data_IF_549275703571
#
_entry.id   IF_549275703571
#
_cell.length_a   1.000
_cell.length_b   1.000
_cell.length_c   1.000
_cell.angle_alpha   90.00
_cell.angle_beta   90.00
_cell.angle_gamma   90.00
#
_symmetry.space_group_name_H-M   'P 1'
#
loop_
_entity.id
_entity.type
_entity.pdbx_description
1 polymer ?
#
# COMPACT_ATOMS: atom_id res chain seq x y z
N UNK A 1 28.92 27.72 2.83
CA UNK A 1 28.36 27.94 0.80
C UNK A 1 27.52 28.72 1.07
N UNK A 2 27.87 29.88 0.23
CA UNK A 2 26.88 31.18 -0.26
C UNK A 2 25.91 31.26 -0.98
N UNK A 3 24.32 30.56 -0.61
CA UNK A 3 23.71 31.37 -1.05
C UNK A 3 22.54 30.65 -2.03
N UNK A 4 22.79 29.88 -2.51
CA UNK A 4 21.79 29.38 -3.79
C UNK A 4 21.30 27.58 -3.19
N UNK A 5 20.15 27.74 -2.98
CA UNK A 5 20.03 26.24 -2.89
C UNK A 5 19.97 25.88 -4.26
N UNK A 6 20.71 25.14 -4.88
CA UNK A 6 21.38 24.60 -6.05
C UNK A 6 20.22 24.16 -7.12
N UNK A 7 20.37 25.15 -8.46
CA UNK A 7 19.35 24.85 -9.18
C UNK A 7 18.32 23.28 -9.26
N UNK A 8 19.50 22.58 -8.91
CA UNK A 8 19.00 20.77 -9.27
C UNK A 8 17.90 20.48 -8.16
N UNK A 9 17.57 20.81 -7.03
CA UNK A 9 16.72 20.68 -6.24
C UNK A 9 15.27 21.09 -6.68
N UNK A 10 15.14 22.38 -7.09
CA UNK A 10 14.06 23.26 -7.84
C UNK A 10 13.61 22.35 -8.60
N UNK A 11 14.39 22.02 -9.75
CA UNK A 11 13.97 21.00 -10.97
C UNK A 11 13.59 19.84 -10.78
N UNK A 12 14.39 19.55 -9.12
CA UNK A 12 13.50 18.17 -8.90
C UNK A 12 12.34 18.07 -8.38
N UNK A 13 12.09 19.21 -7.50
CA UNK A 13 10.65 19.46 -7.15
C UNK A 13 10.02 19.64 -8.09
N UNK A 14 9.98 20.30 -9.01
CA UNK A 14 9.30 20.79 -10.15
C UNK A 14 8.86 19.55 -10.74
N UNK A 15 9.89 18.59 -11.27
CA UNK A 15 9.82 17.49 -11.62
C UNK A 15 8.77 15.96 -11.03
N UNK A 16 8.92 16.04 -10.04
CA UNK A 16 8.14 15.51 -8.92
C UNK A 16 6.35 16.25 -9.73
N UNK A 17 6.67 17.32 -9.15
CA UNK A 17 4.88 17.64 -9.12
C UNK A 17 4.48 17.45 -10.73
N UNK A 18 5.32 17.54 -11.79
CA UNK A 18 5.00 17.37 -13.14
C UNK A 18 4.66 15.91 -12.95
N UNK A 19 5.31 15.35 -12.42
CA UNK A 19 5.18 13.47 -12.79
C UNK A 19 3.87 13.18 -12.24
N UNK A 20 3.65 13.73 -11.04
CA UNK A 20 2.51 13.51 -10.33
C UNK A 20 1.01 14.17 -11.18
N UNK A 21 1.13 15.40 -11.54
CA UNK A 21 0.53 15.92 -12.49
C UNK A 21 0.03 15.15 -14.11
N UNK A 22 0.93 15.06 -14.42
CA UNK A 22 1.22 13.55 -15.67
C UNK A 22 0.87 12.84 -15.32
N UNK A 23 0.29 11.97 -14.32
CA UNK A 23 -0.12 10.51 -13.90
C UNK A 23 -1.29 10.85 -13.85
N UNK A 24 -2.28 11.98 -13.86
CA UNK A 24 -3.80 12.23 -13.43
C UNK A 24 -4.14 12.56 -15.14
N UNK A 25 -3.58 12.90 -15.87
CA UNK A 25 -3.80 13.21 -17.33
C UNK A 25 -4.03 12.15 -17.71
N UNK A 26 -5.31 11.67 -18.95
CA UNK A 26 -5.04 10.89 -19.36
C UNK A 26 -4.33 10.33 -20.72
N UNK A 27 -3.85 11.27 -21.34
CA UNK A 27 -3.10 11.28 -22.33
C UNK A 27 -2.16 10.05 -22.28
N UNK A 28 -0.88 10.50 -21.28
CA UNK A 28 -0.09 9.26 -20.88
C UNK A 28 -0.30 7.67 -20.74
N UNK A 29 -1.60 7.75 -20.24
CA UNK A 29 -2.51 6.69 -19.72
C UNK A 29 -2.95 5.84 -21.28
N UNK A 30 -3.51 6.14 -21.74
CA UNK A 30 -3.80 6.09 -23.56
C UNK A 30 -2.47 5.32 -24.00
N UNK A 31 -1.36 6.40 -24.16
CA UNK A 31 -0.69 6.21 -25.06
C UNK A 31 0.15 5.07 -24.00
N UNK A 32 0.17 4.53 -22.84
CA UNK A 32 1.20 3.77 -22.28
C UNK A 32 0.20 1.99 -22.89
N UNK A 33 -1.00 2.03 -22.60
CA UNK A 33 -1.80 0.98 -22.93
C UNK A 33 -1.83 0.89 -24.46
N UNK A 34 -1.47 1.92 -25.67
CA UNK A 34 -1.44 1.77 -26.61
C UNK A 34 0.02 0.41 -27.29
N UNK A 35 0.96 1.31 -26.44
CA UNK A 35 2.39 0.58 -26.32
C UNK A 35 2.70 -0.74 -25.92
N UNK A 36 1.53 -0.60 -24.28
CA UNK A 36 1.92 -2.40 -24.10
C UNK A 36 0.86 -3.36 -24.92
N UNK A 37 -0.53 -2.83 -25.39
CA UNK A 37 -0.91 -3.15 -26.84
C UNK A 37 0.13 -3.72 -28.08
N UNK A 38 0.67 -2.61 -28.44
CA UNK A 38 1.70 -3.10 -29.50
C UNK A 38 2.57 -4.26 -28.66
N UNK A 39 3.09 -4.18 -27.71
CA UNK A 39 3.68 -5.06 -27.33
C UNK A 39 4.07 -6.39 -27.04
N UNK A 40 2.36 -6.57 -27.25
CA UNK A 40 1.63 -7.90 -27.39
C UNK A 40 1.71 -8.72 -25.85
N UNK A 41 1.72 -7.40 -24.71
CA UNK A 41 1.46 -7.71 -23.42
C UNK A 41 -0.22 -8.53 -23.45
N UNK A 42 0.03 -9.36 -22.97
CA UNK A 42 -1.40 -10.19 -22.72
C UNK A 42 -1.07 -10.66 -21.14
N UNK A 43 -2.42 -10.70 -20.50
CA UNK A 43 -1.97 -11.26 -19.56
C UNK A 43 -2.35 -10.09 -17.72
N UNK A 44 -1.80 -10.71 -16.77
CA UNK A 44 -1.66 -10.01 -15.71
C UNK A 44 -1.41 -8.83 -15.56
N UNK A 45 -0.62 -7.86 -16.46
CA UNK A 45 -0.27 -7.02 -17.00
C UNK A 45 -1.28 -5.68 -17.19
N UNK A 46 -1.90 -6.43 -18.37
CA UNK A 46 -3.68 -5.56 -19.27
C UNK A 46 -4.63 -6.02 -17.74
N UNK A 47 -4.52 -6.63 -16.87
CA UNK A 47 -5.85 -6.68 -15.95
C UNK A 47 -5.30 -5.87 -15.07
N UNK A 48 -4.13 -5.58 -14.98
CA UNK A 48 -3.17 -4.55 -13.66
C UNK A 48 -3.95 -2.91 -14.52
N UNK A 49 -3.65 -2.71 -15.56
CA UNK A 49 -3.59 -1.72 -16.26
C UNK A 49 -4.97 -1.38 -16.43
N UNK A 50 -5.79 -2.47 -16.59
CA UNK A 50 -7.67 -2.06 -16.78
C UNK A 50 -7.98 -1.72 -14.76
N UNK A 51 -7.33 -2.61 -13.83
CA UNK A 51 -7.73 -2.35 -12.56
C UNK A 51 -7.69 -0.54 -12.24
N UNK A 52 -6.22 -0.31 -12.54
CA UNK A 52 -5.99 0.87 -13.20
C UNK A 52 -7.24 1.91 -13.42
N UNK A 53 -7.26 1.48 -14.52
CA UNK A 53 -8.64 2.71 -15.15
C UNK A 53 -9.79 2.61 -14.07
N UNK A 54 -10.36 1.96 -13.43
CA UNK A 54 -11.37 1.68 -12.51
C UNK A 54 -10.90 2.54 -11.42
N UNK A 55 -9.68 2.40 -11.09
CA UNK A 55 -9.16 3.60 -10.04
C UNK A 55 -9.26 5.30 -10.62
N UNK A 56 -9.53 5.28 -12.01
CA UNK A 56 -9.34 6.73 -12.69
C UNK A 56 -10.72 7.76 -12.11
N UNK A 57 -11.57 6.80 -12.58
CA UNK A 57 -12.73 7.05 -12.59
C UNK A 57 -13.53 8.20 -10.72
N UNK A 58 -12.41 7.52 -9.90
CA UNK A 58 -12.75 7.97 -8.87
C UNK A 58 -11.77 8.94 -8.23
N UNK A 59 -11.46 10.14 -8.56
CA UNK A 59 -10.68 11.39 -8.25
C UNK A 59 -10.25 11.48 -6.74
N UNK A 60 -11.12 11.43 -5.81
CA UNK A 60 -11.29 11.59 -4.71
C UNK A 60 -10.21 10.45 -3.99
N UNK A 61 -10.65 9.06 -4.38
CA UNK A 61 -9.67 8.43 -3.67
C UNK A 61 -8.35 8.32 -4.16
N UNK A 62 -7.59 8.54 -5.56
CA UNK A 62 -6.36 9.00 -5.81
C UNK A 62 -6.10 10.04 -4.91
N UNK A 63 -6.92 11.57 -5.04
CA UNK A 63 -6.14 12.29 -3.68
C UNK A 63 -5.97 11.79 -2.60
N UNK A 64 -6.72 10.71 -1.60
CA UNK A 64 -6.78 10.46 -0.82
C UNK A 64 -5.34 9.17 -0.83
N UNK A 65 -5.09 8.70 -1.42
CA UNK A 65 -4.06 7.68 -1.74
C UNK A 65 -2.90 8.55 -2.08
N UNK A 66 -2.97 9.59 -2.95
CA UNK A 66 -1.95 10.35 -3.39
C UNK A 66 -1.49 11.00 -2.07
N UNK A 67 -2.11 11.81 -0.96
CA UNK A 67 -1.62 12.42 0.21
C UNK A 67 -1.15 11.34 1.09
N UNK A 68 -1.63 10.27 1.30
CA UNK A 68 -1.26 9.32 2.23
C UNK A 68 0.34 9.11 1.64
N UNK A 69 0.49 8.72 0.43
CA UNK A 69 1.63 8.65 0.05
C UNK A 69 3.11 9.43 0.15
N UNK A 70 2.68 10.81 0.34
CA UNK A 70 3.34 12.04 0.19
C UNK A 70 3.35 12.14 1.85
N UNK A 71 2.45 11.74 3.03
CA UNK A 71 2.93 12.10 4.08
C UNK A 71 3.82 10.38 4.54
N UNK A 72 3.36 9.46 3.86
CA UNK A 72 3.99 8.56 4.13
C UNK A 72 5.66 8.42 3.76
N UNK A 73 5.92 9.15 2.34
CA UNK A 73 7.40 9.40 2.19
C UNK A 73 8.37 10.65 3.41
N UNK A 74 7.25 11.84 3.51
CA UNK A 74 7.91 12.97 4.45
C UNK A 74 8.16 11.73 5.58
N UNK A 75 7.29 11.19 6.37
CA UNK A 75 7.74 10.10 7.52
C UNK A 75 8.86 9.67 7.90
N UNK A 76 9.06 8.60 6.17
CA UNK A 76 10.54 8.13 6.18
C UNK A 76 11.34 9.08 5.96
N UNK A 77 11.32 10.61 5.70
CA UNK A 77 12.61 11.18 5.34
C UNK A 77 12.57 11.66 6.59
N UNK A 78 11.54 11.84 7.42
CA UNK A 78 12.18 12.32 8.78
C UNK A 78 12.54 11.32 9.60
N UNK A 79 12.10 9.97 9.42
CA UNK A 79 13.07 8.74 10.63
C UNK A 79 14.34 9.01 10.21
N UNK A 80 15.04 8.89 8.71
CA UNK A 80 15.88 8.86 8.31
C UNK A 80 17.11 9.96 8.41
N UNK A 81 16.30 11.24 8.40
CA UNK A 81 16.74 12.35 9.30
C UNK A 81 16.95 12.54 10.25
N UNK A 82 16.48 12.16 11.47
CA UNK A 82 16.28 11.48 12.81
C UNK A 82 17.30 10.97 13.04
N UNK A 83 17.81 9.97 12.85
CA UNK A 83 18.40 9.10 12.91
C UNK A 83 19.81 9.65 11.98
N UNK A 84 20.55 10.04 11.41
CA UNK A 84 21.39 11.07 10.86
C UNK A 84 22.26 12.00 12.09
N UNK A 85 20.77 12.43 12.70
CA UNK A 85 21.01 13.62 13.55
C UNK A 85 21.33 13.13 15.03
N UNK A 86 20.52 11.73 15.35
CA UNK A 86 21.12 10.90 16.46
C UNK A 86 22.64 10.32 16.78
N UNK A 87 23.00 10.36 15.13
CA UNK A 87 24.24 9.77 15.08
C UNK A 87 25.31 10.48 14.94
N UNK A 88 25.06 11.55 14.92
CA UNK A 88 25.87 13.35 14.99
C UNK A 88 26.44 13.44 13.85
N UNK A 89 25.33 13.38 12.78
CA UNK A 89 25.99 13.80 11.37
C UNK A 89 25.44 15.64 11.78
N UNK A 90 26.87 16.44 11.50
CA UNK A 90 26.53 17.70 11.28
C UNK A 90 26.26 18.34 10.24
N UNK A 91 26.00 17.95 9.30
CA UNK A 91 25.43 18.43 8.06
C UNK A 91 23.98 18.95 7.51
N UNK A 92 24.33 20.51 6.91
CA UNK A 92 22.86 21.05 6.92
C UNK A 92 21.58 20.54 6.75
N UNK A 93 21.07 21.10 7.27
CA UNK A 93 19.25 20.00 6.96
C UNK A 93 19.07 19.93 5.94
N UNK A 94 18.97 20.88 4.80
CA UNK A 94 18.44 21.25 3.52
C UNK A 94 19.44 19.98 2.73
N UNK A 95 20.56 20.15 2.88
CA UNK A 95 21.49 18.87 2.46
C UNK A 95 21.33 17.79 2.42
N UNK A 96 21.03 17.03 3.41
CA UNK A 96 20.37 15.94 4.52
C UNK A 96 19.21 15.33 3.60
N UNK A 97 18.15 16.52 3.66
CA UNK A 97 16.94 16.05 3.36
C UNK A 97 16.97 16.31 1.74
N UNK A 98 18.03 16.90 1.00
CA UNK A 98 17.98 16.35 -0.38
C UNK A 98 18.71 15.06 -0.68
N UNK A 99 19.52 14.71 0.00
CA UNK A 99 19.88 13.04 0.01
C UNK A 99 19.18 12.34 0.38
N UNK A 100 18.50 11.93 1.15
CA UNK A 100 17.81 11.23 1.81
C UNK A 100 16.43 10.68 0.89
N UNK A 101 15.82 12.37 0.53
CA UNK A 101 14.89 11.84 -0.69
C UNK A 101 15.63 11.69 -2.27
N UNK A 102 16.65 12.11 -2.38
CA UNK A 102 17.46 10.98 -3.69
C UNK A 102 17.42 9.90 -3.42
N UNK A 103 18.22 9.42 -2.41
CA UNK A 103 18.28 8.39 -2.33
C UNK A 103 17.03 6.85 -2.32
N UNK A 104 15.80 7.98 -1.75
CA UNK A 104 14.09 7.53 -1.78
C UNK A 104 14.19 7.20 -2.93
N UNK A 105 13.94 8.17 -3.58
CA UNK A 105 13.67 8.11 -5.22
C UNK A 105 14.38 6.92 -6.09
N UNK A 106 15.63 7.18 -6.47
CA UNK A 106 16.50 6.26 -6.80
C UNK A 106 15.81 4.95 -6.14
N UNK A 107 15.87 4.68 -4.92
CA UNK A 107 15.06 2.73 -4.23
C UNK A 107 14.06 3.01 -4.66
N UNK A 108 12.76 4.01 -4.91
CA UNK A 108 11.77 3.58 -5.37
C UNK A 108 11.56 2.88 -6.97
N UNK A 109 12.52 3.33 -8.02
CA UNK A 109 12.99 3.08 -9.20
C UNK A 109 13.52 1.40 -8.85
N UNK A 110 14.59 1.17 -7.66
CA UNK A 110 15.15 0.08 -8.02
C UNK A 110 14.11 -0.81 -7.28
N UNK A 111 12.93 -0.84 -6.55
CA UNK A 111 12.12 -1.90 -6.51
C UNK A 111 11.89 -3.19 -7.05
N UNK A 112 12.36 -3.39 -8.09
CA UNK A 112 12.67 -4.29 -9.12
C UNK A 112 13.43 -5.15 -8.24
N UNK A 113 14.56 -4.79 -7.67
CA UNK A 113 15.93 -5.59 -7.13
C UNK A 113 16.34 -4.79 -5.42
N UNK A 114 14.79 -5.14 -4.82
CA UNK A 114 14.82 -4.73 -3.57
C UNK A 114 15.23 -5.55 -2.63
N UNK A 115 16.77 -6.53 -2.46
CA UNK A 115 17.30 -6.86 -1.81
C UNK A 115 17.73 -5.62 -0.41
N UNK A 116 18.30 -6.04 0.90
CA UNK A 116 18.39 -5.49 1.99
C UNK A 116 19.92 -4.64 1.77
N UNK A 117 20.87 -5.83 1.10
CA UNK A 117 21.97 -4.60 0.34
C UNK A 117 22.21 -3.69 -0.32
N UNK A 118 21.10 -4.23 -1.86
CA UNK A 118 20.96 -2.95 -2.54
C UNK A 118 20.82 -1.23 -1.78
N UNK A 119 19.78 -1.28 -1.10
CA UNK A 119 19.37 -0.29 0.08
C UNK A 119 20.42 0.32 0.50
N UNK A 120 21.00 -0.21 1.36
CA UNK A 120 22.70 -0.03 2.02
C UNK A 120 23.41 0.39 1.44
N UNK A 121 24.54 0.17 0.71
CA UNK A 121 24.83 0.28 -0.64
C UNK A 121 24.60 1.58 -1.53
N UNK A 122 23.24 1.93 -1.47
CA UNK A 122 23.11 2.91 -2.12
C UNK A 122 23.03 4.16 -0.94
N UNK A 123 22.67 3.90 0.25
CA UNK A 123 22.44 4.62 1.24
C UNK A 123 23.89 5.05 1.44
N UNK A 124 25.11 4.25 1.47
CA UNK A 124 26.37 4.71 1.69
C UNK A 124 27.13 5.04 0.52
N UNK A 125 26.78 4.83 -0.72
CA UNK A 125 27.21 5.58 -1.86
C UNK A 125 26.41 7.13 -1.96
N UNK A 126 25.00 7.26 -1.78
CA UNK A 126 24.88 8.97 -1.79
C UNK A 126 24.96 9.79 -0.60
N UNK A 127 25.29 9.09 0.48
CA UNK A 127 25.94 10.12 1.66
C UNK A 127 26.91 10.19 1.64
N UNK A 128 27.88 9.01 0.60
CA UNK A 128 29.65 9.64 0.66
C UNK A 128 29.96 10.73 -0.29
N UNK A 129 28.85 11.42 -0.90
CA UNK A 129 28.51 12.55 -2.02
C UNK A 129 28.90 13.53 -1.12
N UNK A 130 28.24 13.75 0.09
CA UNK A 130 28.43 14.74 1.61
C UNK A 130 29.48 14.80 2.68
N UNK A 131 30.04 13.50 2.16
CA UNK A 131 31.63 13.43 3.06
C UNK A 131 31.14 12.13 4.16
N UNK A 132 29.92 11.86 4.30
CA UNK A 132 29.80 10.72 5.19
C UNK A 132 30.72 9.80 4.89
N UNK A 133 31.20 9.30 6.16
CA UNK A 133 31.34 7.70 5.99
C UNK A 133 30.84 6.79 5.88
N UNK A 134 31.48 5.60 5.35
CA UNK A 134 30.62 4.39 4.95
C UNK A 134 29.89 3.47 6.14
N UNK A 135 30.88 3.52 7.28
CA UNK A 135 30.14 3.47 8.56
C UNK A 135 29.22 3.88 9.18
N UNK A 136 28.83 5.48 9.42
CA UNK A 136 28.44 5.87 9.40
C UNK A 136 26.84 5.92 8.45
N UNK A 137 26.99 5.60 7.42
CA UNK A 137 25.72 5.79 6.77
C UNK A 137 25.49 4.38 6.74
N UNK A 138 25.98 3.24 7.23
CA UNK A 138 25.35 2.23 7.24
C UNK A 138 24.87 2.35 8.24
N UNK A 139 25.14 2.99 9.53
CA UNK A 139 24.59 2.69 11.08
C UNK A 139 22.93 3.82 10.75
N UNK A 140 23.17 4.21 10.08
CA UNK A 140 21.66 5.58 9.73
C UNK A 140 20.74 4.64 9.22
N UNK A 141 21.21 3.94 8.35
CA UNK A 141 20.53 2.96 7.64
C UNK A 141 19.72 2.18 8.14
N UNK A 142 20.92 1.21 8.86
CA UNK A 142 20.33 0.28 9.77
C UNK A 142 19.22 0.99 11.31
N UNK A 143 19.76 1.78 11.60
CA UNK A 143 18.88 2.78 12.54
C UNK A 143 17.90 3.42 12.16
N UNK A 144 17.08 3.75 10.95
CA UNK A 144 16.45 4.22 10.26
C UNK A 144 15.35 2.84 9.64
N UNK A 145 15.75 1.55 9.74
CA UNK A 145 15.37 0.25 9.24
C UNK A 145 14.83 -0.29 10.36
N UNK A 146 15.47 -0.43 11.58
CA UNK A 146 15.01 -0.62 12.63
C UNK A 146 13.73 0.11 13.74
N UNK A 147 14.05 1.55 13.26
CA UNK A 147 12.99 2.03 13.92
C UNK A 147 11.61 1.91 12.60
N UNK A 148 11.88 2.16 11.61
CA UNK A 148 10.63 1.94 10.62
C UNK A 148 9.93 0.23 11.05
N UNK A 149 10.91 -0.33 11.39
CA UNK A 149 10.14 -1.89 11.64
C UNK A 149 9.59 -1.85 12.81
N UNK A 150 10.31 -1.38 14.19
CA UNK A 150 9.62 -0.74 15.18
C UNK A 150 8.18 -0.02 15.00
N UNK A 151 8.02 1.10 14.21
CA UNK A 151 7.44 1.55 13.63
C UNK A 151 5.31 0.91 12.99
N UNK A 152 6.31 -0.06 12.92
CA UNK A 152 5.21 -1.00 11.33
C UNK A 152 4.53 -1.91 12.81
N UNK A 153 5.06 -2.22 14.32
CA UNK A 153 4.63 -3.67 14.76
C UNK A 153 3.45 -2.78 15.35
N UNK A 154 2.83 -1.93 15.55
CA UNK A 154 1.03 -1.58 16.23
C UNK A 154 0.60 -1.77 14.79
N UNK A 155 0.59 -1.15 13.67
CA UNK A 155 -0.40 -1.33 12.81
C UNK A 155 -0.38 -2.58 12.21
N UNK A 156 0.68 -3.83 12.00
CA UNK A 156 0.45 -4.96 12.40
C UNK A 156 -0.55 -5.85 13.17
N UNK A 157 0.39 -5.02 14.59
CA UNK A 157 -0.90 -6.01 15.72
C UNK A 157 -2.24 -5.49 15.16
N UNK A 158 -2.75 -4.49 15.02
CA UNK A 158 -3.95 -4.24 14.47
C UNK A 158 -4.78 -4.41 13.45
N UNK A 159 -3.97 -4.64 12.43
CA UNK A 159 -4.30 -5.67 11.43
C UNK A 159 -4.38 -7.03 11.24
N UNK A 160 -3.62 -7.67 12.73
CA UNK A 160 -3.67 -9.06 13.01
C UNK A 160 -5.08 -9.25 14.19
N UNK A 161 -5.56 -8.49 15.08
CA UNK A 161 -6.82 -8.71 15.65
C UNK A 161 -7.64 -8.39 14.96
N UNK A 162 -8.21 -7.57 13.68
CA UNK A 162 -9.04 -7.36 13.29
C UNK A 162 -9.26 -8.21 11.91
N UNK A 163 -8.22 -8.69 11.88
CA UNK A 163 -9.12 -9.66 10.78
C UNK A 163 -9.12 -10.95 11.60
N UNK A 164 -9.25 -10.95 12.68
CA UNK A 164 -10.63 -12.34 13.57
C UNK A 164 -11.44 -11.90 13.38
N UNK A 165 -12.12 -10.24 13.31
CA UNK A 165 -13.39 -9.63 12.83
C UNK A 165 -14.30 -10.02 11.72
N UNK A 166 -13.00 -9.90 10.65
CA UNK A 166 -13.83 -9.61 9.00
C UNK A 166 -13.51 -11.59 8.78
N UNK A 167 -13.26 -12.55 9.25
CA UNK A 167 -13.60 -13.80 9.21
C UNK A 167 -14.77 -14.24 9.91
N UNK A 168 -14.86 -13.65 11.54
CA UNK A 168 -16.69 -13.94 11.57
C UNK A 168 -17.27 -13.28 10.76
N UNK A 169 -17.22 -12.01 10.43
CA UNK A 169 -18.59 -11.66 9.57
C UNK A 169 -19.00 -11.94 8.46
N UNK A 170 -17.96 -13.07 7.67
CA UNK A 170 -18.09 -13.21 6.58
C UNK A 170 -18.73 -15.13 6.36
N UNK A 171 -18.10 -15.27 7.74
CA UNK A 171 -18.80 -17.04 8.29
C UNK A 171 -20.53 -16.47 8.38
N UNK A 172 -20.57 -15.26 8.91
CA UNK A 172 -21.95 -14.86 9.08
C UNK A 172 -22.92 -14.46 8.80
N UNK A 173 -22.21 -14.19 7.27
CA UNK A 173 -23.32 -13.44 5.75
C UNK A 173 -23.16 -15.05 5.23
N UNK A 174 -22.44 -15.65 5.38
CA UNK A 174 -22.78 -16.83 4.39
C UNK A 174 -23.73 -17.82 5.40
N UNK A 175 -23.78 -17.89 6.53
CA UNK A 175 -24.46 -18.96 7.30
C UNK A 175 -25.93 -17.98 7.12
N UNK A 176 -26.18 -16.80 6.76
CA UNK A 176 -27.38 -15.97 6.34
C UNK A 176 -27.41 -15.71 5.21
N UNK A 177 -27.00 -16.32 4.32
CA UNK A 177 -27.45 -16.78 2.85
C UNK A 177 -27.60 -18.13 2.49
N UNK A 178 -27.17 -18.68 2.92
CA UNK A 178 -27.53 -20.19 3.19
C UNK A 178 -29.16 -20.33 3.94
N UNK A 179 -29.35 -19.46 4.95
CA UNK A 179 -30.62 -19.70 5.46
C UNK A 179 -31.81 -18.94 4.59
N UNK A 180 -31.36 -17.92 4.16
CA UNK A 180 -32.05 -17.14 2.97
C UNK A 180 -32.65 -18.21 2.02
N UNK A 181 -31.31 -18.67 1.15
CA UNK A 181 -32.16 -19.97 0.27
C UNK A 181 -32.85 -21.29 0.72
N UNK A 182 -32.56 -21.49 2.05
CA UNK A 182 -33.30 -22.72 2.41
C UNK A 182 -34.75 -22.28 2.74
N UNK A 183 -35.13 -20.77 3.06
CA UNK A 183 -36.88 -20.46 3.00
C UNK A 183 -36.84 -20.39 1.82
N UNK A 184 -36.18 -19.77 1.05
CA UNK A 184 -37.00 -19.51 -0.61
C UNK A 184 -36.81 -20.59 -1.87
N UNK A 185 -36.58 -21.96 -0.86
CA UNK A 185 -36.62 -23.06 -1.59
C UNK A 185 -38.08 -24.13 -1.24
N UNK A 186 -38.75 -23.66 -2.54
CA UNK A 186 -40.25 -24.29 -2.13
C UNK A 186 -40.82 -25.77 -1.95
N UNK A 187 -39.22 -26.26 -2.34
CA UNK A 187 -39.32 -27.91 -2.53
C UNK A 187 -39.70 -28.12 -1.12
N UNK A 188 -38.60 -27.74 0.23
CA UNK A 188 -38.79 -27.99 1.48
C UNK A 188 -39.80 -27.83 2.84
N UNK A 189 -40.66 -26.83 1.66
CA UNK A 189 -42.51 -26.65 2.66
C UNK A 189 -43.14 -27.82 2.50
N UNK A 190 -42.53 -28.75 1.25
CA UNK A 190 -43.41 -29.83 1.44
C UNK A 190 -43.41 -31.07 2.25
N UNK A 191 -43.21 -31.31 2.99
CA UNK A 191 -43.20 -32.75 3.87
C UNK A 191 -43.92 -32.27 5.07
N UNK A 192 -45.09 -33.11 5.06
CA UNK A 192 -46.39 -33.19 5.46
C UNK A 192 -46.37 -33.91 6.60
N UNK A 193 -44.99 -34.57 7.28
CA UNK A 193 -45.48 -34.92 8.39
C UNK A 193 -45.19 -34.46 9.50
N UNK A 194 -45.22 -33.35 9.97
CA UNK A 194 -46.32 -33.03 11.34
C UNK A 194 -47.82 -32.73 11.08
N UNK A 195 -48.25 -33.76 10.52
CA UNK A 195 -49.78 -34.18 10.38
C UNK A 195 -49.94 -34.57 12.27
N UNK A 196 -50.36 -34.26 12.88
CA UNK A 196 -51.18 -34.12 14.11
C UNK A 196 -50.95 -35.40 14.57
N UNK A 197 -50.69 -35.45 15.98
CA UNK A 197 -50.64 -37.13 16.61
C UNK A 197 -52.07 -36.93 17.96
N UNK A 198 -53.13 -36.42 17.12
CA UNK A 198 -54.20 -35.84 17.99
C UNK A 198 -55.57 -37.18 17.81
N UNK A 199 -55.47 -37.54 16.76
CA UNK A 199 -56.50 -38.02 16.20
C UNK A 199 -56.21 -40.05 17.15
N UNK A 200 -56.96 -40.22 18.06
CA UNK A 200 -58.10 -40.37 19.23
C UNK A 200 -58.93 -41.45 18.72
N UNK A 201 -58.37 -42.33 18.97
CA UNK A 201 -59.12 -43.73 19.42
C UNK A 201 -60.49 -43.51 20.32
N UNK A 202 -61.57 -43.82 19.38
CA UNK A 202 -62.71 -43.58 19.92
C UNK A 202 -63.97 -43.88 18.99
N UNK A 203 -63.46 -45.13 18.93
CA UNK A 203 -64.58 -45.94 18.37
C UNK A 203 -64.99 -47.64 18.70
N UNK A 204 -66.01 -47.65 19.94
CA UNK A 204 -66.45 -48.91 20.80
C UNK A 204 -67.29 -48.45 21.67
N UNK A 205 -68.30 -48.86 21.51
CA UNK A 205 -69.84 -49.14 22.20
C UNK A 205 -71.08 -48.18 21.86
N UNK A 206 -71.92 -48.54 21.24
CA UNK A 206 -72.59 -48.64 21.66
C UNK A 206 -73.46 -49.31 20.19
#
# INVERSE_FOLDING_TARGET
LPGGAPAWIAAGVLGMVVAIAASFAEAPQRWLLGAARRVGLRGPIAAWLEAHRQYADRPGLLLTNGALAVVENFAQIAILYIAAREIGVESPPLTLVSIISLARFVRRLSMLLDGWGFSEALHILLFGWIGIDGGTALAISLVAHAAGFAASVPGAFFVWVDRRDVKAIRERTRTNDQAAQAISDPTLVRDPVLRDPGRGEGESAS
#
